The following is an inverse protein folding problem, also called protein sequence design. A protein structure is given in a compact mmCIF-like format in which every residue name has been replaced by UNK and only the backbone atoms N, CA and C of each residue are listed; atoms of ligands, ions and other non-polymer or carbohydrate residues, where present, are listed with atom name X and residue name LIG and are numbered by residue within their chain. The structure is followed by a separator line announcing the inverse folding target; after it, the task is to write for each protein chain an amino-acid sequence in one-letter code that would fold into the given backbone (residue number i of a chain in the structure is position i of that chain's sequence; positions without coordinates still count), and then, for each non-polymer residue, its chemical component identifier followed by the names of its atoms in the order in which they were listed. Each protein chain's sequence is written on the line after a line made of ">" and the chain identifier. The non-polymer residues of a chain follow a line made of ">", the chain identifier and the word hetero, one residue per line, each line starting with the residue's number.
data_IF_447368700647
#
_entry.id   IF_447368700647
#
_cell.length_a   1.000
_cell.length_b   1.000
_cell.length_c   1.000
_cell.angle_alpha   90.00
_cell.angle_beta   90.00
_cell.angle_gamma   90.00
#
_symmetry.space_group_name_H-M   'P 1'
#
loop_
_entity.id
_entity.type
_entity.pdbx_description
1 polymer ?
#
# COMPACT_ATOMS: atom_id res chain seq x y z
N UNK A 1 -32.70 8.01 10.02
CA UNK A 1 -31.42 7.15 10.12
C UNK A 1 -31.16 7.87 8.71
N UNK A 2 -29.94 9.16 9.36
CA UNK A 2 -29.19 9.45 8.12
C UNK A 2 -28.19 8.95 7.59
N UNK A 3 -27.82 9.04 6.47
CA UNK A 3 -26.50 7.97 5.85
C UNK A 3 -25.83 9.25 6.23
N UNK A 4 -24.84 9.14 7.10
CA UNK A 4 -23.19 9.67 7.09
C UNK A 4 -22.40 9.56 5.97
N UNK A 5 -22.61 9.89 5.05
CA UNK A 5 -21.26 10.05 4.18
C UNK A 5 -20.28 10.65 4.55
N UNK A 6 -19.43 9.29 4.63
CA UNK A 6 -18.34 8.68 5.07
C UNK A 6 -17.36 9.48 4.09
N UNK A 7 -17.22 10.70 4.39
CA UNK A 7 -16.04 11.30 3.79
C UNK A 7 -14.33 10.52 3.42
N UNK A 8 -15.15 9.82 2.35
CA UNK A 8 -13.49 8.20 2.08
C UNK A 8 -12.35 9.32 1.64
N UNK A 9 -11.68 10.36 1.89
CA UNK A 9 -10.12 10.69 1.63
C UNK A 9 -9.56 10.44 3.08
N UNK A 10 -8.64 9.53 2.34
CA UNK A 10 -7.84 8.90 3.33
C UNK A 10 -7.15 10.41 4.39
N UNK A 11 -7.01 10.57 5.70
CA UNK A 11 -6.41 11.50 6.25
C UNK A 11 -5.16 11.22 5.47
N UNK A 12 -4.36 12.64 5.88
CA UNK A 12 -3.46 12.79 5.37
C UNK A 12 -2.06 11.73 6.03
N UNK A 13 -2.49 11.51 7.15
CA UNK A 13 -1.60 10.60 8.38
C UNK A 13 -1.76 8.83 7.36
N UNK A 14 -2.90 8.79 6.94
CA UNK A 14 -3.18 7.13 6.40
C UNK A 14 -2.31 7.24 5.21
N UNK A 15 -2.33 8.20 3.94
CA UNK A 15 -1.68 7.97 2.97
C UNK A 15 -0.54 8.50 3.34
N UNK A 16 0.08 9.12 3.80
CA UNK A 16 1.77 9.00 4.90
C UNK A 16 2.26 7.57 4.95
N UNK A 17 1.08 6.75 5.90
CA UNK A 17 1.59 5.84 6.14
C UNK A 17 1.56 4.90 5.33
N UNK A 18 0.83 4.57 3.93
CA UNK A 18 0.48 3.56 2.59
C UNK A 18 2.08 4.11 1.97
N UNK A 19 2.28 5.26 1.79
CA UNK A 19 3.35 5.69 0.86
C UNK A 19 4.92 5.01 2.06
N UNK A 20 4.95 4.96 3.31
CA UNK A 20 6.09 4.20 3.49
C UNK A 20 5.97 3.10 3.76
N UNK A 21 4.94 2.27 3.36
CA UNK A 21 4.80 1.05 3.75
C UNK A 21 4.62 0.25 1.98
N UNK A 22 4.97 1.28 0.92
CA UNK A 22 5.33 0.69 -0.30
C UNK A 22 6.52 1.55 -1.01
N UNK A 23 7.51 2.20 0.13
CA UNK A 23 8.95 2.44 -0.29
C UNK A 23 9.67 1.18 0.49
N UNK A 24 9.38 1.08 1.96
CA UNK A 24 9.76 -0.65 2.10
C UNK A 24 9.67 -1.29 1.31
N UNK A 25 8.69 -1.89 0.35
CA UNK A 25 8.66 -2.86 -0.32
C UNK A 25 9.48 -2.36 -1.71
N UNK A 26 9.49 -1.03 -2.03
CA UNK A 26 10.52 -0.48 -2.79
C UNK A 26 11.89 -1.10 -2.68
N UNK A 27 12.37 -0.74 -1.26
CA UNK A 27 13.59 -1.26 -0.90
C UNK A 27 13.88 -2.34 -0.54
N UNK A 28 12.88 -3.71 -0.58
CA UNK A 28 13.06 -4.97 -0.21
C UNK A 28 13.20 -5.05 1.54
N UNK A 29 12.89 -4.19 2.18
CA UNK A 29 12.78 -4.23 3.50
C UNK A 29 11.78 -5.09 4.28
N UNK A 30 11.74 -5.39 5.45
CA UNK A 30 10.95 -6.77 5.90
C UNK A 30 9.79 -5.81 6.69
N UNK A 31 8.50 -6.32 6.28
CA UNK A 31 7.52 -6.02 6.49
C UNK A 31 6.35 -7.14 6.85
N UNK A 32 5.39 -7.31 7.97
CA UNK A 32 4.75 -7.85 8.88
C UNK A 32 3.99 -8.55 7.59
N UNK A 33 3.93 -9.74 7.71
CA UNK A 33 3.21 -11.16 6.79
C UNK A 33 1.60 -10.21 6.23
N UNK A 34 0.83 -10.14 6.96
CA UNK A 34 -0.44 -9.88 7.15
C UNK A 34 -0.35 -8.23 6.60
N UNK A 35 0.63 -7.25 6.65
CA UNK A 35 0.48 -6.23 5.73
C UNK A 35 1.02 -6.44 4.39
N UNK A 36 1.82 -7.55 3.67
CA UNK A 36 2.40 -8.06 2.67
C UNK A 36 1.22 -8.42 1.90
N UNK A 37 0.36 -9.55 2.30
CA UNK A 37 -1.20 -9.71 1.98
C UNK A 37 -1.71 -9.14 1.34
N UNK A 38 -1.84 -8.22 2.76
CA UNK A 38 -3.08 -6.55 2.66
C UNK A 38 -2.63 -5.86 1.18
N UNK A 39 -1.27 -5.46 1.09
CA UNK A 39 -0.79 -4.60 0.03
C UNK A 39 -1.26 -5.14 -1.86
N UNK A 40 -1.55 -7.00 -1.46
CA UNK A 40 -1.43 -7.61 -2.83
C UNK A 40 -2.42 -8.17 -2.86
N UNK A 41 -3.55 -8.06 -2.04
CA UNK A 41 -4.94 -8.00 -2.27
C UNK A 41 -5.29 -6.57 -2.65
N UNK A 42 -4.88 -5.25 -2.34
CA UNK A 42 -5.31 -4.21 -2.78
C UNK A 42 -4.92 -3.85 -4.00
N UNK A 43 -3.76 -4.64 -4.71
CA UNK A 43 -2.89 -4.56 -5.96
C UNK A 43 -1.89 -3.47 -5.99
N UNK A 44 -1.65 -3.03 -5.13
CA UNK A 44 -0.39 -1.76 -4.98
C UNK A 44 0.84 -2.94 -4.80
N UNK A 45 0.96 -4.14 -4.20
CA UNK A 45 2.36 -5.24 -4.52
C UNK A 45 1.89 -6.13 -5.29
N UNK A 46 2.61 -7.24 -5.52
CA UNK A 46 2.49 -8.63 -6.29
C UNK A 46 3.97 -9.34 -6.05
N UNK A 47 3.31 -10.75 -5.82
CA UNK A 47 5.06 -11.57 -5.39
C UNK A 47 5.77 -11.88 -6.90
N UNK A 48 6.29 -11.75 -6.88
CA UNK A 48 7.59 -11.99 -7.90
C UNK A 48 8.59 -12.98 -7.84
N UNK A 49 8.37 -13.96 -8.25
CA UNK A 49 9.20 -15.06 -7.75
C UNK A 49 9.25 -15.54 -6.19
N UNK A 50 10.01 -15.25 -5.23
CA UNK A 50 10.19 -15.18 -3.64
C UNK A 50 10.12 -13.58 -3.06
N UNK A 51 9.90 -12.62 -4.33
CA UNK A 51 10.37 -11.02 -3.88
C UNK A 51 8.92 -10.58 -3.89
N UNK A 52 8.38 -9.61 -2.64
CA UNK A 52 7.17 -8.97 -2.74
C UNK A 52 7.89 -7.21 -4.21
N UNK A 53 6.86 -6.98 -5.01
CA UNK A 53 7.44 -6.15 -5.17
C UNK A 53 6.40 -5.22 -5.62
N UNK A 54 6.56 -3.97 -5.88
CA UNK A 54 5.63 -3.04 -6.52
C UNK A 54 4.72 -3.22 -7.69
N UNK A 55 3.14 -2.98 -7.85
CA UNK A 55 2.74 -2.85 -8.97
C UNK A 55 3.06 -1.87 -10.04
N UNK A 56 2.57 -1.18 -10.84
CA UNK A 56 2.72 0.13 -11.35
C UNK A 56 1.68 0.91 -10.89
N UNK A 57 0.73 0.42 -10.48
CA UNK A 57 -0.39 1.68 -9.16
C UNK A 57 0.80 1.70 -7.47
N UNK A 58 1.04 0.73 -7.36
CA UNK A 58 2.15 1.09 -6.46
C UNK A 58 3.41 1.70 -6.48
N UNK A 59 3.64 1.93 -7.67
CA UNK A 59 4.99 2.87 -8.23
C UNK A 59 4.38 3.92 -8.12
N UNK A 60 3.19 4.43 -8.80
CA UNK A 60 2.21 5.65 -8.75
C UNK A 60 2.19 6.26 -7.66
N UNK A 61 2.27 5.84 -6.24
CA UNK A 61 2.03 5.86 -4.86
C UNK A 61 3.04 6.76 -4.30
N UNK A 62 4.04 5.89 -5.03
CA UNK A 62 5.15 6.83 -4.29
C UNK A 62 6.51 7.74 -5.20
N UNK A 63 5.92 7.46 -6.60
CA UNK A 63 6.60 8.62 -7.32
C UNK A 63 8.13 7.63 -7.78
N UNK A 64 8.86 7.94 -9.13
CA UNK A 64 9.72 7.65 -9.30
C UNK A 64 10.88 7.11 -8.39
#
# INVERSE_FOLDING_TARGET
>A
MSSAEVDSTPSKSTHEELCKLLQCVRRGEVIHPHLKELLVHLGFAEYRFLALALTDKGRQLVGP
#
